data_IF_786601052260
#
_entry.id   IF_786601052260
#
_cell.length_a   1.000
_cell.length_b   1.000
_cell.length_c   1.000
_cell.angle_alpha   90.00
_cell.angle_beta   90.00
_cell.angle_gamma   90.00
#
_symmetry.space_group_name_H-M   'P 1'
#
loop_
_entity.id
_entity.type
_entity.pdbx_description
1 polymer ?
#
# COMPACT_ATOMS: atom_id res chain seq x y z
N UNK A 1 -23.50 -1.70 -10.56
CA UNK A 1 -23.50 -2.92 -11.56
C UNK A 1 -22.16 -3.10 -11.84
N UNK A 2 -21.10 -2.82 -12.98
CA UNK A 2 -19.89 -2.98 -13.49
C UNK A 2 -18.71 -3.41 -12.46
N UNK A 3 -18.82 -2.70 -11.28
CA UNK A 3 -17.53 -3.39 -10.58
C UNK A 3 -18.01 -4.72 -9.73
N UNK A 4 -18.98 -4.45 -9.31
CA UNK A 4 -19.55 -6.07 -8.41
C UNK A 4 -19.41 -7.27 -9.47
N UNK A 5 -19.44 -7.10 -11.20
CA UNK A 5 -19.77 -7.79 -11.92
C UNK A 5 -18.93 -8.13 -12.56
N UNK A 6 -17.50 -7.22 -12.61
CA UNK A 6 -16.18 -7.60 -13.10
C UNK A 6 -15.66 -7.97 -11.76
N UNK A 7 -15.72 -7.71 -10.60
CA UNK A 7 -15.54 -8.57 -9.80
C UNK A 7 -15.68 -9.92 -9.25
N UNK A 8 -16.73 -10.29 -9.85
CA UNK A 8 -17.44 -11.66 -9.87
C UNK A 8 -16.71 -12.81 -10.87
N UNK A 9 -16.44 -11.96 -11.72
CA UNK A 9 -15.84 -12.57 -13.49
C UNK A 9 -14.61 -13.07 -13.24
N UNK A 10 -13.76 -11.76 -12.60
CA UNK A 10 -11.87 -11.64 -13.13
C UNK A 10 -11.57 -11.80 -11.75
N UNK A 11 -10.49 -12.40 -11.39
CA UNK A 11 -9.14 -12.26 -10.67
C UNK A 11 -9.35 -10.59 -9.79
N UNK A 12 -8.60 -10.20 -8.29
CA UNK A 12 -8.94 -9.14 -8.08
C UNK A 12 -8.09 -8.17 -8.71
N UNK A 13 -6.64 -9.02 -9.05
CA UNK A 13 -5.20 -8.06 -9.48
C UNK A 13 -5.79 -7.80 -10.87
N UNK A 14 -6.51 -8.57 -11.97
CA UNK A 14 -7.13 -8.64 -12.88
C UNK A 14 -8.39 -7.13 -12.89
N UNK A 15 -8.54 -6.70 -12.50
CA UNK A 15 -10.05 -5.79 -12.09
C UNK A 15 -8.77 -4.54 -11.60
N UNK A 16 -7.89 -4.50 -10.44
CA UNK A 16 -7.25 -3.66 -10.10
C UNK A 16 -7.18 -2.83 -11.13
N UNK A 17 -6.17 -3.70 -11.86
CA UNK A 17 -5.33 -3.26 -13.20
C UNK A 17 -5.46 -3.06 -14.38
N UNK A 18 -6.78 -2.98 -14.38
CA UNK A 18 -7.50 -3.06 -16.09
C UNK A 18 -8.47 -2.10 -15.94
N UNK A 19 -9.25 -1.74 -15.12
CA UNK A 19 -10.81 -1.49 -14.51
C UNK A 19 -10.34 -0.24 -13.50
N UNK A 20 -9.89 -0.41 -12.15
CA UNK A 20 -9.87 0.58 -11.42
C UNK A 20 -8.95 1.65 -11.31
N UNK A 21 -7.31 1.13 -11.64
CA UNK A 21 -6.30 2.30 -11.72
C UNK A 21 -6.57 2.79 -12.75
N UNK A 22 -6.88 2.71 -14.05
CA UNK A 22 -7.13 3.50 -15.42
C UNK A 22 -8.34 4.52 -15.04
N UNK A 23 -9.53 4.28 -14.27
CA UNK A 23 -10.57 4.90 -14.24
C UNK A 23 -10.01 6.17 -13.20
N UNK A 24 -9.40 5.75 -11.86
CA UNK A 24 -8.74 6.41 -10.69
C UNK A 24 -7.95 7.66 -11.77
N UNK A 25 -6.82 7.28 -12.39
CA UNK A 25 -5.76 7.90 -13.39
C UNK A 25 -6.56 9.30 -14.25
N UNK A 26 -7.83 8.28 -15.21
CA UNK A 26 -8.54 9.35 -15.60
C UNK A 26 -9.32 10.32 -14.83
N UNK A 27 -10.23 10.15 -13.75
CA UNK A 27 -10.71 10.76 -13.29
C UNK A 27 -9.75 11.85 -12.23
N UNK A 28 -8.57 11.35 -11.75
CA UNK A 28 -7.59 12.88 -10.90
C UNK A 28 -7.04 13.93 -12.37
N UNK A 29 -6.88 13.30 -13.69
CA UNK A 29 -6.82 14.44 -14.75
C UNK A 29 -7.46 15.15 -14.92
N UNK A 30 -8.91 14.14 -15.57
CA UNK A 30 -9.91 15.63 -15.51
C UNK A 30 -10.46 16.43 -14.37
N UNK A 31 -10.40 16.55 -13.01
CA UNK A 31 -10.64 17.08 -11.60
C UNK A 31 -9.53 18.47 -11.59
N UNK A 32 -8.39 18.06 -12.40
CA UNK A 32 -7.36 19.18 -12.25
C UNK A 32 -7.79 20.50 -13.16
N UNK A 33 -8.68 20.09 -14.08
CA UNK A 33 -9.05 20.37 -15.44
C UNK A 33 -10.30 21.86 -14.99
N UNK A 34 -11.46 21.08 -14.56
CA UNK A 34 -12.58 21.69 -14.50
C UNK A 34 -13.47 21.81 -13.01
N UNK A 35 -13.68 22.82 -13.37
CA UNK A 35 -14.54 23.77 -12.64
C UNK A 35 -15.74 22.63 -11.57
N UNK A 36 -16.09 22.50 -10.54
CA UNK A 36 -17.21 22.27 -9.58
C UNK A 36 -16.69 20.21 -9.30
N UNK A 37 -15.55 19.95 -9.96
CA UNK A 37 -15.06 18.78 -9.99
C UNK A 37 -14.56 17.80 -8.46
N UNK A 38 -14.76 18.85 -7.43
CA UNK A 38 -14.23 18.45 -6.01
C UNK A 38 -15.38 17.31 -5.35
N UNK A 39 -16.84 18.03 -5.63
CA UNK A 39 -17.88 17.22 -4.96
C UNK A 39 -17.83 15.95 -5.81
N UNK A 40 -18.03 15.91 -6.79
CA UNK A 40 -17.92 14.72 -7.69
C UNK A 40 -16.75 13.35 -7.24
N UNK A 41 -15.19 14.28 -7.20
CA UNK A 41 -13.96 13.60 -6.39
C UNK A 41 -14.57 13.00 -5.03
N UNK A 42 -15.22 13.89 -4.33
CA UNK A 42 -15.19 13.34 -2.94
C UNK A 42 -16.07 11.97 -2.82
N UNK A 43 -17.75 11.92 -3.69
CA UNK A 43 -18.51 10.93 -4.18
C UNK A 43 -17.52 9.92 -4.40
N UNK A 44 -17.06 9.90 -5.29
CA UNK A 44 -16.39 8.75 -5.76
C UNK A 44 -15.59 7.82 -4.91
N UNK A 45 -14.86 8.83 -4.20
CA UNK A 45 -13.78 8.49 -3.29
C UNK A 45 -14.19 7.86 -2.07
N UNK A 46 -15.22 8.28 -1.25
CA UNK A 46 -15.70 7.51 -0.76
C UNK A 46 -16.78 6.54 -0.95
N UNK A 47 -17.42 6.31 -2.34
CA UNK A 47 -18.08 5.15 -3.08
C UNK A 47 -16.96 4.20 -3.46
N UNK A 48 -15.75 4.25 -3.77
CA UNK A 48 -15.00 3.53 -4.17
C UNK A 48 -14.19 3.32 -2.86
N UNK A 49 -13.79 3.69 -1.62
CA UNK A 49 -13.58 3.23 -0.56
C UNK A 49 -14.16 2.38 0.30
N UNK A 50 -15.65 2.46 0.45
CA UNK A 50 -16.65 1.43 0.71
C UNK A 50 -16.44 0.13 -0.47
N UNK A 51 -16.25 0.30 -1.45
CA UNK A 51 -16.44 -0.84 -1.78
C UNK A 51 -15.83 -2.06 -1.84
N UNK A 52 -13.62 -1.08 -1.47
CA UNK A 52 -12.80 -1.67 -2.19
C UNK A 52 -12.51 -2.39 -0.34
N UNK A 53 -13.58 -1.50 0.68
CA UNK A 53 -13.25 -1.67 2.28
C UNK A 53 -13.92 -2.99 2.48
N UNK A 54 -14.97 -2.94 1.99
CA UNK A 54 -15.98 -4.35 2.08
C UNK A 54 -14.91 -5.94 1.36
N UNK A 55 -14.78 -5.46 0.40
CA UNK A 55 -14.13 -6.78 0.09
C UNK A 55 -12.94 -7.34 1.15
N UNK A 56 -11.96 -6.07 0.96
CA UNK A 56 -10.71 -6.42 1.90
C UNK A 56 -11.53 -7.47 3.41
N UNK A 57 -12.27 -6.40 3.88
CA UNK A 57 -12.59 -7.41 4.87
C UNK A 57 -12.95 -8.93 4.75
N UNK A 58 -14.14 -9.29 3.85
CA UNK A 58 -14.28 -10.11 3.73
C UNK A 58 -13.10 -11.25 2.86
N UNK A 59 -12.08 -10.76 2.48
CA UNK A 59 -10.78 -11.70 1.94
C UNK A 59 -9.98 -11.88 3.05
N UNK A 60 -9.41 -11.04 3.59
CA UNK A 60 -9.06 -10.89 4.80
C UNK A 60 -8.93 -12.26 6.37
N UNK A 61 -10.02 -12.02 6.55
CA UNK A 61 -10.84 -13.01 6.92
C UNK A 61 -10.19 -14.75 6.83
N UNK A 62 -9.94 -15.26 5.32
CA UNK A 62 -9.74 -16.31 4.43
C UNK A 62 -8.21 -16.52 4.67
N UNK A 63 -7.55 -15.78 4.47
CA UNK A 63 -6.38 -15.84 4.60
C UNK A 63 -5.29 -16.25 5.54
N UNK A 64 -5.00 -17.17 5.55
CA UNK A 64 -3.30 -17.45 6.59
C UNK A 64 -2.04 -17.45 5.91
N UNK A 65 -1.76 -16.90 4.90
CA UNK A 65 -0.41 -16.70 4.93
C UNK A 65 -0.17 -15.37 5.22
N UNK A 66 1.93 -15.27 5.45
CA UNK A 66 2.28 -14.07 5.26
C UNK A 66 1.35 -13.14 6.17
N UNK A 67 1.52 -11.93 7.03
CA UNK A 67 1.04 -11.31 7.72
C UNK A 67 1.70 -9.55 7.31
N UNK A 68 1.15 -9.17 6.91
CA UNK A 68 1.68 -7.13 6.76
C UNK A 68 1.11 -6.34 6.75
N UNK A 69 2.11 -5.52 7.74
CA UNK A 69 1.03 -4.20 8.05
C UNK A 69 1.63 -3.06 7.03
N UNK A 70 0.11 -2.39 6.35
CA UNK A 70 -0.04 -1.83 5.85
C UNK A 70 -0.41 -0.23 5.72
N UNK A 71 0.27 0.67 5.64
CA UNK A 71 0.19 1.96 5.91
C UNK A 71 0.85 3.24 4.94
N UNK A 72 -0.16 4.09 5.00
CA UNK A 72 0.75 5.32 4.51
C UNK A 72 1.52 6.29 5.18
N UNK A 73 2.37 6.94 4.64
CA UNK A 73 3.48 7.59 5.55
C UNK A 73 3.26 8.75 6.06
N UNK A 74 3.96 9.96 7.21
CA UNK A 74 3.27 10.85 7.39
C UNK A 74 2.93 11.84 6.80
N UNK A 75 1.62 12.60 6.73
CA UNK A 75 1.25 13.44 5.69
C UNK A 75 0.85 12.99 4.40
N UNK A 76 0.24 11.37 4.21
CA UNK A 76 -0.17 11.08 3.34
C UNK A 76 -1.26 11.16 3.44
N UNK A 77 -2.39 11.60 2.83
CA UNK A 77 -3.53 10.74 2.49
C UNK A 77 -4.51 10.40 1.21
N UNK A 78 -3.71 10.09 0.62
CA UNK A 78 -4.17 9.22 -0.59
C UNK A 78 -4.26 7.69 -0.72
N UNK A 79 -5.08 7.20 -0.25
CA UNK A 79 -4.73 5.89 0.62
C UNK A 79 -5.15 4.96 -0.44
N UNK A 80 -5.20 5.53 -1.91
CA UNK A 80 -6.48 4.37 -2.67
C UNK A 80 -5.45 3.61 -3.10
N UNK A 81 -4.15 4.08 -3.94
CA UNK A 81 -3.03 3.08 -3.99
C UNK A 81 -2.46 2.21 -3.46
N UNK A 82 -2.55 2.11 -2.00
CA UNK A 82 -2.09 1.52 -0.87
C UNK A 82 -2.96 0.29 -0.55
N UNK A 83 -4.78 0.74 -0.45
CA UNK A 83 -5.37 -0.30 -0.36
C UNK A 83 -5.74 -1.10 -1.69
N UNK A 84 -5.57 -0.89 -3.15
CA UNK A 84 -5.39 -1.60 -4.21
C UNK A 84 -4.50 -2.27 -4.10
N UNK A 85 -3.41 -2.03 -3.34
CA UNK A 85 -2.10 -3.16 -3.17
C UNK A 85 -2.39 -4.14 -2.09
N UNK A 86 -3.15 -3.32 -0.79
CA UNK A 86 -3.77 -4.17 0.39
C UNK A 86 -4.72 -5.60 -0.60
N UNK A 87 -5.49 -4.93 -1.88
CA UNK A 87 -6.00 -5.71 -1.96
C UNK A 87 -5.95 -6.96 -2.84
N UNK A 88 -4.86 -6.33 -3.68
CA UNK A 88 -3.69 -7.50 -4.51
C UNK A 88 -2.98 -8.45 -3.66
N UNK A 89 -2.42 -7.71 -2.55
CA UNK A 89 -1.79 -8.82 -1.87
C UNK A 89 -2.77 -9.79 -0.90
N UNK A 90 -3.92 -9.75 -0.67
CA UNK A 90 -4.90 -10.26 0.34
C UNK A 90 -5.36 -11.41 -1.25
N UNK A 91 -5.45 -11.04 -2.65
CA UNK A 91 -5.68 -11.88 -3.71
C UNK A 91 -4.97 -13.26 -4.09
N UNK A 92 -3.04 -12.66 -3.37
CA UNK A 92 -1.85 -13.55 -3.35
C UNK A 92 -1.88 -14.70 -1.81
N UNK A 93 -2.79 -14.76 -0.96
CA UNK A 93 -3.22 -15.11 0.25
C UNK A 93 -2.77 -14.67 1.33
N UNK A 94 -2.09 -13.52 1.22
CA UNK A 94 -1.54 -12.34 2.17
C UNK A 94 -2.39 -12.36 3.72
N UNK A 95 -1.84 -12.12 4.79
CA UNK A 95 -2.59 -11.78 5.59
C UNK A 95 -2.75 -10.05 5.51
N UNK A 96 -3.23 -9.00 6.31
CA UNK A 96 -2.87 -7.34 6.23
C UNK A 96 -3.72 -6.36 6.93
N UNK A 97 -2.69 -6.33 7.78
CA UNK A 97 -3.12 -5.43 8.72
C UNK A 97 -3.17 -3.58 8.15
N UNK A 98 -4.53 -3.28 7.91
CA UNK A 98 -4.54 -1.49 7.02
C UNK A 98 -4.74 -1.12 8.44
N UNK A 99 -3.43 -0.19 8.07
CA UNK A 99 -3.46 1.05 9.29
C UNK A 99 -3.85 2.35 8.33
N UNK A 100 -4.05 2.41 6.60
CA UNK A 100 -4.69 3.71 6.31
C UNK A 100 -3.42 5.36 5.91
N UNK A 101 -3.94 5.65 6.21
CA UNK A 101 -3.53 7.22 6.04
C UNK A 101 -2.64 7.79 7.17
N UNK A 102 -1.85 8.72 6.94
CA UNK A 102 -1.00 9.41 8.14
C UNK A 102 -0.54 8.75 8.84
N UNK A 103 0.11 7.94 9.02
CA UNK A 103 0.03 7.60 10.52
C UNK A 103 1.69 7.65 10.38
N UNK A 104 2.00 8.22 11.79
CA UNK A 104 3.52 8.52 12.50
C UNK A 104 4.25 7.00 12.66
N UNK A 105 5.39 6.92 11.56
CA UNK A 105 6.65 5.90 11.43
C UNK A 105 6.65 5.32 12.98
N UNK A 106 6.92 5.97 13.96
CA UNK A 106 7.86 5.60 15.23
C UNK A 106 6.80 4.75 15.82
N UNK A 107 5.53 4.39 15.89
CA UNK A 107 4.61 3.76 16.40
C UNK A 107 4.60 1.89 15.65
N UNK A 108 5.50 2.16 14.50
CA UNK A 108 5.39 1.01 13.57
C UNK A 108 5.89 -0.41 14.46
N UNK A 109 6.79 -0.21 15.05
CA UNK A 109 7.79 -1.18 15.55
C UNK A 109 6.78 -1.66 17.06
N UNK A 110 6.21 -1.25 17.41
CA UNK A 110 4.90 -1.60 18.27
C UNK A 110 4.15 -2.27 17.57
N UNK A 111 3.52 -2.08 16.79
CA UNK A 111 2.41 -2.67 15.71
C UNK A 111 2.93 -3.90 15.60
N UNK A 112 4.04 -3.88 14.74
CA UNK A 112 4.80 -4.61 14.46
C UNK A 112 5.12 -6.60 15.51
N UNK A 113 5.70 -5.65 16.85
CA UNK A 113 5.83 -6.49 17.61
C UNK A 113 4.40 -7.44 18.32
N UNK A 114 3.40 -6.45 18.43
CA UNK A 114 1.97 -6.54 18.92
C UNK A 114 1.58 -7.70 18.09
N UNK A 115 1.63 -7.39 16.74
CA UNK A 115 0.69 -8.33 15.60
C UNK A 115 1.76 -9.30 15.28
N UNK A 116 3.01 -9.87 15.50
CA UNK A 116 3.66 -10.81 14.89
C UNK A 116 3.75 -10.77 13.55
N UNK A 117 3.98 -9.61 12.77
CA UNK A 117 3.94 -9.68 11.32
C UNK A 117 4.78 -9.90 10.62
N UNK A 118 5.09 -10.30 9.65
CA UNK A 118 6.27 -10.63 8.62
C UNK A 118 6.79 -9.77 7.46
N UNK A 119 6.50 -8.61 7.39
CA UNK A 119 6.43 -7.25 7.03
C UNK A 119 6.07 -5.99 7.13
N UNK A 120 6.42 -5.11 6.98
CA UNK A 120 6.09 -3.62 6.74
C UNK A 120 5.84 -2.81 5.74
N UNK A 121 4.59 -2.36 4.79
CA UNK A 121 4.77 -1.79 3.78
C UNK A 121 4.51 -0.53 3.70
N UNK A 122 5.06 0.46 3.44
CA UNK A 122 4.88 1.87 3.34
C UNK A 122 4.53 2.60 2.09
N UNK A 123 3.61 3.62 2.01
CA UNK A 123 3.17 3.86 0.78
C UNK A 123 3.15 5.90 1.01
N UNK A 124 3.95 6.69 0.07
CA UNK A 124 3.94 7.95 0.14
C UNK A 124 3.75 8.59 -1.53
N UNK A 125 3.66 9.69 -1.39
CA UNK A 125 3.36 10.24 -2.87
C UNK A 125 4.63 11.09 -2.44
N UNK A 126 4.71 12.12 -4.07
CA UNK A 126 5.88 12.82 -4.20
C UNK A 126 6.32 14.09 -3.31
N UNK A 127 5.07 14.33 -2.49
CA UNK A 127 4.95 15.67 -1.86
C UNK A 127 5.92 15.80 -0.60
N UNK A 128 6.10 14.44 0.03
CA UNK A 128 6.96 14.10 1.36
C UNK A 128 8.69 14.62 0.69
N UNK A 129 9.15 15.18 1.77
CA UNK A 129 10.79 15.83 1.98
C UNK A 129 11.83 14.37 2.33
N UNK A 130 12.29 14.32 1.28
CA UNK A 130 13.29 13.17 1.30
C UNK A 130 14.18 12.74 2.71
N UNK A 131 14.34 14.26 3.30
CA UNK A 131 15.17 14.23 4.22
C UNK A 131 14.47 14.38 5.70
N UNK A 132 13.52 14.73 5.71
CA UNK A 132 12.78 14.00 7.22
C UNK A 132 12.48 12.89 6.79
N UNK A 133 12.18 12.24 5.92
CA UNK A 133 11.80 10.22 5.50
C UNK A 133 12.76 9.76 6.29
N UNK A 134 13.97 10.35 5.54
CA UNK A 134 15.09 9.53 5.65
C UNK A 134 15.53 8.80 7.76
N UNK A 135 15.55 9.84 8.52
CA UNK A 135 15.78 9.36 10.08
C UNK A 135 14.84 8.54 10.32
N UNK A 136 13.21 8.50 10.26
CA UNK A 136 12.42 8.14 10.62
C UNK A 136 11.88 6.40 10.30
N UNK A 137 12.31 6.54 9.01
CA UNK A 137 12.61 4.82 8.13
C UNK A 137 13.62 3.92 8.87
N UNK A 138 15.04 5.42 8.62
CA UNK A 138 16.36 4.66 9.40
C UNK A 138 15.95 3.55 10.62
N UNK A 139 15.53 4.45 12.00
CA UNK A 139 15.26 3.90 12.78
C UNK A 139 14.38 3.15 12.95
N UNK A 140 13.03 2.89 12.25
CA UNK A 140 12.31 2.14 11.90
C UNK A 140 12.71 0.98 11.71
N UNK A 141 13.95 0.66 10.75
CA UNK A 141 14.03 -0.36 10.10
C UNK A 141 15.04 -0.85 10.91
N UNK A 142 15.99 0.04 11.97
CA UNK A 142 17.04 -0.92 13.03
C UNK A 142 16.30 -1.48 14.38
N UNK A 143 15.11 -0.84 14.02
CA UNK A 143 14.15 -1.16 15.73
C UNK A 143 13.08 -1.98 15.41
N UNK A 144 13.26 -2.71 13.91
CA UNK A 144 11.94 -4.29 13.81
C UNK A 144 13.68 -5.37 12.59
N UNK A 145 13.26 -6.51 13.15
CA UNK A 145 13.64 -7.75 12.29
C UNK A 145 12.72 -8.05 11.52
N UNK A 146 12.24 -7.26 10.92
CA UNK A 146 10.93 -7.70 9.64
C UNK A 146 11.53 -7.06 8.43
N UNK A 147 11.26 -7.23 7.23
CA UNK A 147 11.52 -6.22 6.02
C UNK A 147 10.75 -5.10 5.67
N UNK A 148 11.16 -3.85 5.72
CA UNK A 148 10.49 -3.02 5.59
C UNK A 148 10.37 -2.72 4.11
N UNK A 149 9.38 -1.96 3.61
CA UNK A 149 9.45 -1.44 2.20
C UNK A 149 8.52 -0.63 1.52
N UNK A 150 9.49 0.45 1.06
CA UNK A 150 8.28 1.50 0.79
C UNK A 150 8.37 1.90 -1.22
N UNK A 151 6.94 2.05 -0.88
CA UNK A 151 6.31 2.34 -2.64
C UNK A 151 5.85 3.65 -2.85
N UNK A 152 5.43 3.97 -4.22
CA UNK A 152 4.52 4.98 -4.49
C UNK A 152 5.68 6.24 -4.76
N UNK A 153 5.35 7.02 -5.21
CA UNK A 153 5.95 8.44 -5.98
C UNK A 153 7.14 8.73 -4.87
N UNK A 154 6.93 8.80 -3.85
CA UNK A 154 8.31 9.07 -2.60
C UNK A 154 8.89 8.01 -3.17
N UNK A 155 9.03 6.53 -3.30
CA UNK A 155 10.07 5.28 -3.45
C UNK A 155 11.22 5.76 -4.68
N UNK A 156 10.92 6.71 -5.50
CA UNK A 156 11.29 6.79 -6.48
C UNK A 156 12.13 8.39 -6.12
N UNK A 157 11.44 9.01 -5.95
CA UNK A 157 12.19 10.97 -5.92
C UNK A 157 13.31 10.66 -4.38
N UNK A 158 12.96 10.04 -3.60
CA UNK A 158 13.94 9.54 -2.13
C UNK A 158 14.57 8.28 -2.53
N UNK A 159 14.71 7.61 -3.46
CA UNK A 159 15.26 6.77 -3.65
C UNK A 159 17.24 6.54 -3.37
N UNK A 160 18.09 7.16 -3.54
CA UNK A 160 19.35 7.63 -2.72
C UNK A 160 19.27 7.52 -1.69
N UNK A 161 18.57 8.00 -0.88
CA UNK A 161 18.19 7.95 0.16
C UNK A 161 17.46 6.95 1.32
N UNK A 162 16.73 6.48 0.96
CA UNK A 162 15.73 5.20 0.85
C UNK A 162 16.80 4.07 1.10
N UNK A 163 17.72 4.15 0.14
CA UNK A 163 18.50 3.12 -0.31
C UNK A 163 19.56 2.91 1.40
N UNK A 164 20.12 3.89 1.22
CA UNK A 164 21.20 4.10 2.44
C UNK A 164 20.23 3.59 3.63
N UNK A 165 18.97 3.56 3.93
CA UNK A 165 18.64 3.08 5.44
C UNK A 165 18.15 1.73 5.07
N UNK A 166 18.92 0.87 4.58
CA UNK A 166 18.10 -0.64 4.30
C UNK A 166 17.06 -1.80 3.76
N UNK A 167 15.86 -0.34 3.64
CA UNK A 167 14.64 -0.47 3.42
C UNK A 167 14.67 -1.25 2.04
N UNK A 168 13.85 -2.14 1.31
CA UNK A 168 13.57 -2.26 0.55
C UNK A 168 12.45 -1.20 -0.61
N UNK A 169 13.33 -1.05 -1.56
CA UNK A 169 12.45 0.15 -2.33
C UNK A 169 11.36 -0.60 -3.42
N UNK A 170 10.55 0.27 -3.82
CA UNK A 170 9.45 -0.44 -4.55
C UNK A 170 9.15 0.03 -5.55
N UNK A 171 8.81 -0.06 -6.48
CA UNK A 171 8.56 0.86 -7.80
C UNK A 171 7.15 1.12 -8.08
N UNK A 172 6.72 1.94 -8.89
CA UNK A 172 5.13 2.01 -9.14
C UNK A 172 4.07 0.51 -9.32
N UNK A 173 4.99 -0.44 -9.87
CA UNK A 173 4.10 -1.44 -10.44
C UNK A 173 3.18 -1.94 -9.08
N UNK A 174 2.30 -2.67 -9.03
CA UNK A 174 2.15 -3.24 -7.69
C UNK A 174 2.42 -4.66 -7.83
N UNK A 175 2.29 -5.24 -8.99
CA UNK A 175 2.46 -6.85 -9.25
C UNK A 175 4.22 -6.70 -9.42
N UNK A 176 4.91 -6.45 -9.49
CA UNK A 176 6.51 -6.24 -9.69
C UNK A 176 6.88 -6.25 -8.17
N UNK A 177 5.91 -5.04 -7.34
CA UNK A 177 5.79 -4.89 -6.05
C UNK A 177 5.93 -6.47 -5.01
N UNK A 178 4.74 -6.86 -5.06
CA UNK A 178 4.14 -7.95 -4.38
C UNK A 178 5.43 -9.20 -4.81
N UNK A 179 5.95 -9.10 -5.87
CA UNK A 179 7.10 -10.15 -6.64
C UNK A 179 8.12 -10.06 -5.19
N UNK A 180 8.44 -8.79 -5.27
CA UNK A 180 9.93 -8.62 -4.46
C UNK A 180 9.73 -8.67 -3.42
N UNK A 181 8.46 -8.44 -2.83
CA UNK A 181 8.09 -9.08 -0.81
C UNK A 181 7.61 -10.42 -0.85
N UNK A 182 7.36 -10.70 -1.89
CA UNK A 182 7.32 -12.47 -1.47
C UNK A 182 8.72 -12.97 -1.73
N UNK A 183 9.33 -12.41 -2.25
CA UNK A 183 11.09 -13.12 -2.53
C UNK A 183 12.09 -12.83 -1.27
N UNK A 184 10.57 -12.02 -0.60
CA UNK A 184 12.15 -11.03 0.75
C UNK A 184 11.76 -12.13 2.06
N UNK A 185 10.27 -11.57 1.81
CA UNK A 185 9.52 -13.11 3.41
C UNK A 185 9.88 -14.16 3.53
N UNK A 186 9.82 -15.07 2.40
CA UNK A 186 9.96 -16.33 1.95
C UNK A 186 11.61 -16.78 2.70
N UNK A 187 12.61 -15.96 1.94
CA UNK A 187 13.88 -15.75 2.18
C UNK A 187 13.96 -15.66 3.76
N UNK A 188 13.41 -15.16 4.42
CA UNK A 188 13.87 -14.87 6.40
C UNK A 188 13.23 -15.99 6.89
N UNK A 189 11.77 -17.16 6.61
CA UNK A 189 11.55 -18.21 6.91
C UNK A 189 12.57 -19.10 6.59
N UNK A 190 13.37 -19.32 5.86
CA UNK A 190 14.46 -20.00 5.72
C UNK A 190 16.20 -19.88 6.82
N UNK A 191 16.43 -18.89 7.35
CA UNK A 191 17.34 -18.22 8.13
C UNK A 191 16.72 -18.44 9.87
N UNK A 192 15.80 -18.51 9.82
CA UNK A 192 15.26 -18.88 11.26
C UNK A 192 15.33 -20.15 11.73
#
# INVERSE_FOLDING_TARGET
>A
AVYNEAMSLYPVDVVTMRLILPLLEELGSRWEKQTGSVAEEHFFSVYLRNKLGARFHHLNMKNSGPKLIVACLPGEHHEFGLLLFALMALGKGYQIILLGADLPIGDLHHVAAKTGCDGIVLSGSASLACEALYQDVLDLNEAVSIPVFIGGDVANNCRDDLDRTGVYVLGHDLMASLYVISGKINNTDQQA
#
